data_IF_780351343511
#
_entry.id   IF_780351343511
#
_cell.length_a   1.000
_cell.length_b   1.000
_cell.length_c   1.000
_cell.angle_alpha   90.00
_cell.angle_beta   90.00
_cell.angle_gamma   90.00
#
_symmetry.space_group_name_H-M   'P 1'
#
loop_
_entity.id
_entity.type
_entity.pdbx_description
1 polymer ?
#
# COMPACT_ATOMS: atom_id res chain seq x y z
N UNK A 1 -16.18 28.83 45.88
CA UNK A 1 -14.87 29.02 44.77
C UNK A 1 -14.29 27.83 44.42
N UNK A 2 -14.69 27.21 43.17
CA UNK A 2 -13.71 25.88 42.68
C UNK A 2 -12.43 26.65 42.42
N UNK A 3 -10.86 26.23 42.35
CA UNK A 3 -9.92 27.06 41.98
C UNK A 3 -9.79 25.79 40.90
N UNK A 4 -10.31 26.22 39.73
CA UNK A 4 -9.96 25.23 38.21
C UNK A 4 -8.70 25.89 38.39
N UNK A 5 -7.84 24.91 38.80
CA UNK A 5 -6.24 25.14 38.44
C UNK A 5 -5.51 24.50 37.58
N UNK A 6 -6.07 25.65 36.22
CA UNK A 6 -5.37 25.21 34.86
C UNK A 6 -3.90 25.19 34.65
N UNK A 7 -3.60 23.37 34.85
CA UNK A 7 -2.30 23.49 34.65
C UNK A 7 -1.56 23.94 33.52
N UNK A 8 -0.81 24.64 33.47
CA UNK A 8 -0.39 24.94 31.68
C UNK A 8 -0.37 23.63 30.97
N UNK A 9 -0.36 23.35 29.85
CA UNK A 9 0.04 21.93 28.71
C UNK A 9 1.16 21.92 29.38
N UNK A 10 1.68 20.23 29.65
CA UNK A 10 3.08 19.88 30.11
C UNK A 10 4.02 20.24 28.70
N UNK A 11 5.01 21.07 28.60
CA UNK A 11 5.18 20.35 26.96
C UNK A 11 5.39 18.99 26.40
N UNK A 12 5.56 18.66 25.35
CA UNK A 12 5.64 17.31 24.77
C UNK A 12 7.17 16.63 25.19
N UNK A 13 7.42 15.47 25.83
CA UNK A 13 8.79 14.85 25.86
C UNK A 13 9.00 14.48 24.76
N UNK A 14 10.41 14.61 24.66
CA UNK A 14 10.82 13.85 23.31
C UNK A 14 10.75 12.72 23.40
N UNK A 15 10.78 11.97 24.32
CA UNK A 15 10.09 10.34 24.53
C UNK A 15 9.10 10.06 23.38
N UNK A 16 8.00 11.31 24.37
CA UNK A 16 6.67 11.24 23.83
C UNK A 16 6.58 11.91 21.95
N UNK A 17 7.81 12.72 21.51
CA UNK A 17 7.86 12.84 20.08
C UNK A 17 8.57 11.46 19.49
N UNK A 18 9.04 10.76 20.07
CA UNK A 18 9.99 9.94 19.59
C UNK A 18 8.74 8.31 19.40
N UNK A 19 8.01 8.08 19.97
CA UNK A 19 7.36 7.51 19.76
C UNK A 19 5.71 7.76 19.07
N UNK A 20 5.35 9.05 18.81
CA UNK A 20 4.77 9.52 17.69
C UNK A 20 5.64 9.18 16.65
N UNK A 21 6.60 9.72 16.05
CA UNK A 21 7.55 9.46 15.27
C UNK A 21 7.76 8.00 14.55
N UNK A 22 7.37 6.93 15.46
CA UNK A 22 7.77 5.47 15.17
C UNK A 22 6.47 5.01 15.01
N UNK A 23 5.27 5.34 15.42
CA UNK A 23 3.83 4.75 15.15
C UNK A 23 4.02 5.64 13.72
N UNK A 24 4.43 6.78 12.91
CA UNK A 24 3.80 7.27 12.08
C UNK A 24 4.45 6.50 11.04
N UNK A 25 5.64 6.07 11.36
CA UNK A 25 6.93 5.44 10.06
C UNK A 25 5.33 3.83 9.94
N UNK A 26 5.28 3.04 11.01
CA UNK A 26 4.33 1.70 10.99
C UNK A 26 3.17 2.27 10.20
N UNK A 27 2.64 3.42 10.61
CA UNK A 27 1.16 3.74 9.86
C UNK A 27 1.92 4.04 8.22
N UNK A 28 2.56 4.47 7.71
CA UNK A 28 3.40 4.85 6.34
C UNK A 28 3.51 3.52 5.63
N UNK A 29 4.15 2.98 6.59
CA UNK A 29 4.63 1.31 5.95
C UNK A 29 3.12 0.00 5.82
N UNK A 30 2.27 0.30 6.60
CA UNK A 30 1.09 -0.30 6.47
C UNK A 30 0.57 0.30 5.56
N UNK A 31 0.23 1.24 5.19
CA UNK A 31 -0.58 1.69 3.79
C UNK A 31 -0.04 1.19 2.89
N UNK A 32 1.64 1.63 2.48
CA UNK A 32 2.62 0.87 1.10
C UNK A 32 2.35 -0.51 1.18
N UNK A 33 2.49 -1.15 2.16
CA UNK A 33 1.86 -2.91 1.88
C UNK A 33 0.42 -3.24 1.69
N UNK A 34 -0.29 -2.41 2.05
CA UNK A 34 -1.84 -2.29 1.42
C UNK A 34 -1.66 -2.49 0.33
N UNK A 35 -1.62 -1.09 -0.51
CA UNK A 35 -1.09 -0.88 -2.12
C UNK A 35 -0.52 -1.99 -2.59
N UNK A 36 1.02 -2.22 -2.04
CA UNK A 36 1.47 -3.67 -2.80
C UNK A 36 0.02 -4.97 -2.78
N UNK A 37 -0.21 -5.16 -1.84
CA UNK A 37 -1.17 -6.28 -1.79
C UNK A 37 -2.33 -6.25 -2.80
N UNK A 38 -2.74 -4.96 -2.83
CA UNK A 38 -4.12 -4.77 -3.74
C UNK A 38 -3.38 -4.91 -5.21
N UNK A 39 -2.38 -3.99 -5.85
CA UNK A 39 -1.60 -4.53 -7.15
C UNK A 39 -1.39 -5.69 -7.23
N UNK A 40 -0.45 -7.04 -6.07
CA UNK A 40 -0.76 -7.89 -6.35
C UNK A 40 -1.43 -8.93 -7.00
N UNK A 41 -2.36 -8.84 -5.97
CA UNK A 41 -3.80 -9.41 -6.27
C UNK A 41 -4.24 -9.00 -7.54
N UNK A 42 -4.26 -7.80 -7.94
CA UNK A 42 -4.95 -7.31 -9.39
C UNK A 42 -4.24 -8.29 -10.39
N UNK A 43 -2.80 -8.28 -10.24
CA UNK A 43 -2.31 -9.21 -11.00
C UNK A 43 -2.55 -10.78 -11.08
N UNK A 44 -2.57 -11.07 -9.79
CA UNK A 44 -3.05 -12.62 -9.36
C UNK A 44 -4.14 -12.84 -10.39
N UNK A 45 -5.02 -12.26 -10.53
CA UNK A 45 -6.39 -12.62 -11.12
C UNK A 45 -6.07 -12.71 -12.62
N UNK A 46 -5.17 -11.93 -13.10
CA UNK A 46 -4.83 -12.39 -14.23
C UNK A 46 -4.12 -13.35 -15.12
N UNK A 47 -3.71 -14.56 -13.84
CA UNK A 47 -2.95 -15.07 -14.28
C UNK A 47 -3.31 -16.61 -13.67
N UNK A 48 -3.21 -17.37 -14.28
CA UNK A 48 -3.37 -18.86 -13.72
C UNK A 48 -2.28 -19.22 -12.40
N UNK A 49 -3.21 -19.49 -11.13
CA UNK A 49 -2.28 -19.88 -10.17
C UNK A 49 -1.55 -20.98 -9.86
N UNK A 50 -1.70 -22.10 -11.17
CA UNK A 50 -0.88 -23.20 -11.13
C UNK A 50 0.36 -22.65 -12.71
N UNK A 51 0.56 -21.31 -13.28
CA UNK A 51 2.02 -21.21 -13.86
C UNK A 51 2.77 -20.80 -13.08
N UNK A 52 4.24 -20.81 -13.23
CA UNK A 52 5.25 -20.72 -12.66
C UNK A 52 5.00 -18.73 -12.52
N UNK A 53 4.92 -18.01 -13.02
CA UNK A 53 4.19 -16.76 -12.26
C UNK A 53 2.90 -16.52 -11.53
N UNK A 54 2.42 -17.24 -12.11
CA UNK A 54 1.24 -17.05 -10.44
C UNK A 54 1.80 -17.61 -9.01
N UNK A 55 2.38 -18.62 -9.12
CA UNK A 55 2.70 -19.06 -7.52
C UNK A 55 3.67 -18.25 -7.31
N UNK A 56 4.87 -17.43 -7.95
CA UNK A 56 5.09 -16.07 -7.56
C UNK A 56 5.05 -15.14 -7.10
N UNK A 57 3.39 -14.69 -8.06
CA UNK A 57 2.91 -13.73 -7.39
C UNK A 57 2.00 -14.22 -6.35
N UNK A 58 1.68 -15.43 -5.95
CA UNK A 58 1.08 -15.99 -5.02
C UNK A 58 2.08 -15.25 -3.40
N UNK A 59 3.20 -16.01 -3.98
CA UNK A 59 4.36 -16.10 -2.93
C UNK A 59 4.41 -14.77 -2.46
N UNK A 60 4.52 -13.60 -3.21
CA UNK A 60 4.47 -12.09 -3.05
C UNK A 60 3.29 -11.38 -2.22
N UNK A 61 1.91 -12.37 -2.30
CA UNK A 61 0.75 -12.14 -1.52
C UNK A 61 1.33 -12.07 -0.19
N UNK A 62 1.54 -13.74 -0.24
CA UNK A 62 1.83 -13.92 0.96
C UNK A 62 2.89 -13.21 2.11
N UNK A 63 4.51 -12.93 1.23
CA UNK A 63 5.25 -11.57 2.10
C UNK A 63 4.54 -10.06 2.23
N UNK A 64 3.63 -10.23 1.61
CA UNK A 64 2.82 -8.73 1.77
C UNK A 64 1.68 -8.62 3.41
N UNK A 65 1.37 -10.15 3.42
CA UNK A 65 0.45 -10.30 4.32
C UNK A 65 1.44 -10.49 5.68
N UNK A 66 2.16 -11.03 5.81
CA UNK A 66 3.49 -11.14 6.64
C UNK A 66 3.32 -9.95 7.34
N UNK A 67 4.17 -9.03 6.01
CA UNK A 67 4.75 -7.65 6.92
C UNK A 67 3.38 -6.64 7.33
N UNK A 68 2.27 -7.26 6.99
CA UNK A 68 0.96 -6.34 7.77
C UNK A 68 0.81 -6.67 9.03
N UNK A 69 0.65 -8.22 8.78
CA UNK A 69 0.99 -8.99 10.22
C UNK A 69 1.53 -8.18 11.37
N UNK A 70 3.14 -8.16 11.18
CA UNK A 70 4.14 -7.70 11.73
C UNK A 70 4.00 -6.18 11.90
N UNK A 71 3.84 -5.42 11.20
CA UNK A 71 3.34 -3.45 11.23
C UNK A 71 2.13 -3.85 12.19
N UNK A 72 1.19 -4.38 12.24
CA UNK A 72 -0.09 -4.44 13.11
C UNK A 72 0.48 -5.01 14.12
N UNK A 73 1.23 -5.79 14.48
CA UNK A 73 1.87 -5.85 15.82
C UNK A 73 2.60 -5.17 16.37
N UNK A 74 3.50 -4.55 15.61
CA UNK A 74 4.41 -3.27 16.23
C UNK A 74 3.40 -2.37 16.24
N UNK A 75 2.26 -1.70 15.81
CA UNK A 75 1.15 -0.71 16.01
C UNK A 75 0.37 -1.01 17.49
N UNK A 76 0.14 -2.20 18.03
CA UNK A 76 -0.70 -2.70 18.73
C UNK A 76 0.71 -2.82 20.15
N UNK A 77 1.72 -2.91 19.72
CA UNK A 77 2.64 -2.41 20.61
C UNK A 77 2.80 -1.21 21.53
N UNK A 78 2.90 -0.69 20.65
CA UNK A 78 3.06 1.16 20.53
C UNK A 78 1.46 1.73 21.62
N UNK A 79 0.57 1.03 21.33
CA UNK A 79 -1.08 1.20 21.05
C UNK A 79 -1.10 2.90 20.72
N UNK A 80 -2.04 3.56 21.76
CA UNK A 80 -2.38 4.96 21.29
C UNK A 80 -1.12 5.57 21.68
N UNK A 81 -0.99 6.88 20.79
CA UNK A 81 0.27 7.73 20.52
C UNK A 81 0.08 8.73 21.95
N UNK A 82 1.18 8.45 22.62
CA UNK A 82 0.86 9.19 23.91
C UNK A 82 1.00 10.66 24.04
N UNK A 83 0.75 11.23 22.64
CA UNK A 83 1.23 12.93 22.37
C UNK A 83 -0.32 12.79 22.10
N UNK A 84 -0.95 14.10 23.36
CA UNK A 84 -2.22 14.71 23.90
C UNK A 84 -2.39 15.20 22.43
N UNK A 85 -3.69 14.89 21.76
CA UNK A 85 -4.30 15.55 21.06
C UNK A 85 -3.33 15.43 19.33
N UNK A 86 -2.76 14.56 19.12
CA UNK A 86 -1.99 14.34 17.83
C UNK A 86 -3.16 14.09 16.88
N UNK A 87 -2.55 15.16 16.05
CA UNK A 87 -3.68 14.75 14.91
C UNK A 87 -2.70 13.26 14.06
N UNK A 88 -1.59 13.15 13.76
CA UNK A 88 -1.31 11.93 12.65
C UNK A 88 -1.39 10.73 13.06
N UNK A 89 -2.09 10.68 14.36
CA UNK A 89 -2.54 9.10 14.41
C UNK A 89 -4.38 9.40 14.96
N UNK A 90 -4.64 9.70 14.10
CA UNK A 90 -6.66 9.97 14.53
C UNK A 90 -6.91 8.93 15.18
N UNK A 91 -7.28 8.92 16.27
CA UNK A 91 -7.78 7.94 17.12
C UNK A 91 -9.08 7.48 16.34
N UNK A 92 -9.24 5.60 16.69
CA UNK A 92 -10.13 4.88 16.29
C UNK A 92 -11.51 5.65 17.29
N UNK A 93 -12.02 6.70 16.86
CA UNK A 93 -13.25 7.29 17.44
C UNK A 93 -14.16 6.50 16.70
N UNK A 94 -14.91 5.72 16.97
CA UNK A 94 -16.37 5.49 16.50
C UNK A 94 -16.68 4.75 14.77
N UNK A 95 -16.29 3.70 14.75
CA UNK A 95 -16.64 2.97 13.36
C UNK A 95 -17.29 3.45 12.49
N UNK A 96 -17.85 4.53 12.28
CA UNK A 96 -19.23 4.82 11.50
C UNK A 96 -18.93 6.54 10.27
N UNK A 97 -17.59 6.29 10.01
CA UNK A 97 -16.72 7.15 9.20
C UNK A 97 -16.02 6.42 7.69
N UNK A 98 -17.12 5.71 7.44
CA UNK A 98 -16.38 4.97 6.28
C UNK A 98 -16.09 5.73 4.97
N UNK A 99 -14.48 6.46 5.21
CA UNK A 99 -14.36 7.36 4.22
C UNK A 99 -13.04 6.75 3.56
N UNK A 100 -13.34 5.21 2.50
CA UNK A 100 -12.57 5.02 1.87
C UNK A 100 -12.70 5.75 0.44
N UNK A 101 -12.30 7.36 0.61
CA UNK A 101 -11.77 7.67 -0.41
C UNK A 101 -10.52 6.97 -1.44
N UNK A 102 -10.76 5.85 -1.70
CA UNK A 102 -9.98 5.44 -2.57
C UNK A 102 -10.11 5.92 -4.08
N UNK A 103 -8.82 7.38 -4.12
CA UNK A 103 -9.02 7.78 -5.40
C UNK A 103 -7.80 7.18 -6.42
N UNK A 104 -7.70 5.57 -6.74
CA UNK A 104 -6.77 5.09 -7.84
C UNK A 104 -7.75 5.43 -9.00
N UNK A 105 -7.24 6.74 -9.23
CA UNK A 105 -7.52 7.82 -10.41
C UNK A 105 -7.30 6.05 -11.65
N UNK A 106 -7.78 5.09 -12.12
CA UNK A 106 -7.71 4.29 -13.33
C UNK A 106 -8.25 4.74 -14.84
N UNK A 107 -6.51 5.67 -15.38
CA UNK A 107 -6.80 5.48 -16.82
C UNK A 107 -6.20 4.22 -17.31
N UNK A 108 -6.86 3.01 -17.53
CA UNK A 108 -6.49 1.87 -18.25
C UNK A 108 -6.80 2.79 -19.75
N UNK A 109 -5.57 3.20 -19.98
CA UNK A 109 -5.72 3.37 -21.44
C UNK A 109 -4.68 2.09 -22.58
N UNK A 110 -5.67 1.20 -22.64
CA UNK A 110 -5.62 0.60 -23.42
C UNK A 110 -5.20 0.98 -25.33
N UNK A 111 -3.74 0.93 -25.42
CA UNK A 111 -4.34 1.28 -27.22
C UNK A 111 -3.72 -0.17 -27.87
N UNK A 112 -4.94 -0.91 -28.00
CA UNK A 112 -4.42 -1.85 -29.24
C UNK A 112 -4.45 -1.16 -30.46
N UNK A 113 -2.92 -1.29 -31.13
CA UNK A 113 -2.74 -1.35 -32.53
C UNK A 113 -2.26 -2.79 -32.98
N UNK A 114 -3.13 -3.18 -33.49
CA UNK A 114 -3.10 -4.27 -34.42
C UNK A 114 -2.27 -4.24 -35.86
N UNK A 115 -0.78 -4.24 -35.93
CA UNK A 115 -0.21 -3.54 -36.91
C UNK A 115 0.13 -5.61 -37.02
N UNK A 116 -0.51 -5.77 -37.99
CA UNK A 116 -0.56 -6.99 -38.18
C UNK A 116 0.29 -6.55 -39.56
N UNK A 117 1.79 -7.79 -39.60
CA UNK A 117 2.65 -8.06 -40.23
C UNK A 117 3.29 -9.68 -40.24
N UNK A 118 2.80 -10.58 -40.49
CA UNK A 118 2.78 -11.57 -40.81
C UNK A 118 2.91 -12.52 -41.91
N UNK A 119 4.05 -12.53 -42.95
CA UNK A 119 4.52 -13.49 -43.61
C UNK A 119 5.40 -13.41 -44.53
N UNK A 120 6.74 -13.77 -43.68
CA UNK A 120 7.17 -15.07 -44.54
C UNK A 120 7.47 -15.64 -45.78
N UNK A 121 9.16 -14.98 -46.12
CA UNK A 121 10.24 -15.92 -46.88
C UNK A 121 9.76 -17.01 -48.00
N UNK A 122 10.26 -16.72 -48.89
CA UNK A 122 11.38 -17.05 -49.85
C UNK A 122 11.21 -17.11 -51.07
N UNK A 123 12.86 -17.43 -51.99
CA UNK A 123 12.67 -18.35 -52.80
C UNK A 123 12.40 -17.55 -54.21
N UNK A 124 13.40 -16.95 -55.36
CA UNK A 124 14.11 -17.56 -56.53
C UNK A 124 14.22 -16.40 -57.64
N UNK A 125 15.83 -16.45 -57.59
CA UNK A 125 16.22 -16.84 -59.25
C UNK A 125 16.22 -15.38 -59.96
N UNK A 126 17.37 -14.51 -60.58
CA UNK A 126 17.98 -14.24 -61.86
C UNK A 126 17.56 -13.34 -62.58
N UNK A 127 18.58 -12.68 -62.89
CA UNK A 127 19.01 -11.67 -64.32
C UNK A 127 18.03 -10.72 -64.84
N UNK A 128 19.10 -9.66 -65.26
CA UNK A 128 18.97 -9.03 -66.37
C UNK A 128 19.12 -6.94 -66.10
N UNK A 129 20.00 -6.51 -66.65
CA UNK A 129 21.04 -6.69 -68.27
C UNK A 129 21.58 -5.40 -68.08
#
# INVERSE_FOLDING_TARGET
MLIYSSKAPTPRTEEEINFCIKIQEQDSWKIQARQMLRRTLKRLKKLNPNSEEGEKVMNEVEMCNEALASVNEVIRYYGQCPVFNCTKHPAVMNADTHSEVDASSCTDMDTTSLADDQEQATMRRKYKR
#
